data_IF_010926810390
#
_entry.id   IF_010926810390
#
_cell.length_a   1.000
_cell.length_b   1.000
_cell.length_c   1.000
_cell.angle_alpha   90.00
_cell.angle_beta   90.00
_cell.angle_gamma   90.00
#
_symmetry.space_group_name_H-M   'P 1'
#
loop_
_entity.id
_entity.type
_entity.pdbx_description
1 polymer ?
#
# COMPACT_ATOMS: atom_id res chain seq x y z
N UNK A 1 1.11 -3.96 -21.21
CA UNK A 1 1.81 -2.93 -19.69
C UNK A 1 0.51 -2.65 -19.01
N UNK A 2 0.06 -3.33 -18.13
CA UNK A 2 -0.84 -3.03 -16.71
C UNK A 2 0.30 -2.90 -15.66
N UNK A 3 -0.18 -2.50 -14.54
CA UNK A 3 0.53 -2.21 -13.11
C UNK A 3 1.19 -4.24 -12.62
N UNK A 4 0.28 -5.23 -13.09
CA UNK A 4 0.73 -6.45 -12.65
C UNK A 4 1.90 -6.94 -13.42
N UNK A 5 2.17 -6.13 -14.55
CA UNK A 5 3.20 -6.65 -15.91
C UNK A 5 4.52 -6.29 -15.17
N UNK A 6 4.97 -5.55 -14.72
CA UNK A 6 6.13 -5.26 -14.19
C UNK A 6 7.06 -5.48 -13.44
N UNK A 7 7.97 -5.68 -13.66
CA UNK A 7 9.57 -6.45 -13.08
C UNK A 7 10.27 -5.39 -12.12
N UNK A 8 11.02 -5.55 -11.35
CA UNK A 8 12.20 -4.88 -10.84
C UNK A 8 13.05 -4.61 -11.63
N UNK A 9 13.45 -4.84 -13.02
CA UNK A 9 14.28 -4.58 -13.76
C UNK A 9 13.91 -3.38 -14.74
N UNK A 10 12.46 -3.72 -15.74
CA UNK A 10 11.67 -3.15 -16.25
C UNK A 10 11.27 -1.29 -15.87
N UNK A 11 11.32 -1.54 -13.97
CA UNK A 11 11.11 -0.51 -13.53
C UNK A 11 12.28 0.45 -13.25
N UNK A 12 13.59 -0.41 -13.25
CA UNK A 12 14.91 0.62 -12.89
C UNK A 12 15.06 1.03 -14.63
N UNK A 13 14.99 0.61 -15.56
CA UNK A 13 15.25 1.03 -16.67
C UNK A 13 14.33 1.85 -17.22
N UNK A 14 12.94 1.85 -17.24
CA UNK A 14 11.77 3.14 -17.98
C UNK A 14 11.62 4.37 -16.80
N UNK A 15 11.58 3.71 -15.47
CA UNK A 15 11.16 4.88 -14.51
C UNK A 15 12.70 5.68 -14.05
N UNK A 16 13.79 5.11 -14.71
CA UNK A 16 15.30 4.82 -13.79
C UNK A 16 15.23 5.05 -12.25
N UNK A 17 14.68 4.38 -11.71
CA UNK A 17 14.27 4.18 -10.20
C UNK A 17 16.30 3.30 -9.79
N UNK A 18 16.07 3.76 -8.38
CA UNK A 18 17.32 3.41 -7.80
C UNK A 18 17.16 2.58 -6.90
N UNK A 19 16.55 1.17 -6.85
CA UNK A 19 15.97 0.12 -5.67
C UNK A 19 17.36 -0.24 -4.14
N UNK A 20 16.72 0.46 -3.08
CA UNK A 20 17.78 -0.04 -2.03
C UNK A 20 17.01 -1.02 -0.97
N UNK A 21 17.31 -2.66 -0.76
CA UNK A 21 16.62 -3.10 -0.19
C UNK A 21 17.67 -3.29 0.93
N UNK A 22 16.63 -3.80 2.15
CA UNK A 22 17.00 -3.66 3.65
C UNK A 22 17.71 -2.59 4.32
N UNK A 23 16.65 -1.68 4.31
CA UNK A 23 16.27 -0.16 4.80
C UNK A 23 16.05 -0.34 6.07
N UNK A 24 16.13 0.15 7.40
CA UNK A 24 15.15 0.46 8.08
C UNK A 24 13.98 1.67 8.09
N UNK A 25 12.76 1.44 7.39
CA UNK A 25 12.11 2.05 7.25
C UNK A 25 11.74 2.83 8.23
N UNK A 26 10.82 2.67 9.56
CA UNK A 26 10.45 2.73 10.59
C UNK A 26 11.13 3.11 12.13
N UNK A 27 12.88 3.05 11.74
CA UNK A 27 12.90 3.25 13.32
C UNK A 27 12.85 4.38 13.83
N UNK A 28 12.52 5.55 13.69
CA UNK A 28 12.46 6.77 14.07
C UNK A 28 10.76 6.92 14.27
N UNK A 29 9.98 5.67 13.75
CA UNK A 29 8.34 5.78 14.08
C UNK A 29 7.71 5.48 15.34
N UNK A 30 7.35 6.35 16.19
CA UNK A 30 6.68 5.96 17.24
C UNK A 30 4.94 4.91 17.09
N UNK A 31 5.21 3.37 17.45
CA UNK A 31 3.95 2.82 17.39
C UNK A 31 2.73 3.66 17.93
N UNK A 32 1.85 3.55 17.20
CA UNK A 32 0.25 4.14 17.61
C UNK A 32 -0.84 2.77 18.21
N UNK A 33 -1.11 2.62 19.09
CA UNK A 33 -2.08 1.72 20.02
C UNK A 33 -3.31 1.46 19.05
N UNK A 34 -3.58 0.41 18.70
CA UNK A 34 -5.01 0.19 18.08
C UNK A 34 -6.12 0.41 18.78
N UNK A 35 -7.17 0.97 18.07
CA UNK A 35 -8.48 1.16 19.50
C UNK A 35 -9.00 -0.23 19.58
N UNK A 36 -10.05 -0.54 21.04
CA UNK A 36 -10.03 -1.55 21.64
C UNK A 36 -10.97 -2.33 20.43
N UNK A 37 -11.85 -1.39 19.92
CA UNK A 37 -12.83 -1.57 18.75
C UNK A 37 -12.15 -2.62 17.30
N UNK A 38 -10.92 -2.18 16.45
CA UNK A 38 -10.11 -3.07 16.44
C UNK A 38 -9.25 -3.94 16.83
N UNK A 39 -8.84 -3.96 17.72
CA UNK A 39 -8.78 -5.43 18.48
C UNK A 39 -9.59 -6.61 18.91
N UNK A 40 -11.18 -5.82 18.79
CA UNK A 40 -11.75 -6.56 18.65
C UNK A 40 -12.22 -7.53 17.47
N UNK A 41 -12.64 -6.79 16.61
CA UNK A 41 -12.82 -7.00 14.95
C UNK A 41 -11.63 -8.22 14.62
N UNK A 42 -10.58 -7.76 14.86
CA UNK A 42 -9.33 -8.10 14.20
C UNK A 42 -9.37 -9.83 15.45
N UNK A 43 -10.00 -9.81 16.42
CA UNK A 43 -9.83 -11.18 17.12
C UNK A 43 -10.51 -11.95 16.57
N UNK A 44 -11.53 -11.78 16.28
CA UNK A 44 -12.63 -12.99 15.06
C UNK A 44 -12.16 -12.84 13.85
N UNK A 45 -12.05 -11.73 13.26
CA UNK A 45 -11.81 -11.86 11.90
C UNK A 45 -10.61 -12.41 11.13
N UNK A 46 -9.52 -12.01 11.88
CA UNK A 46 -8.28 -13.04 11.61
C UNK A 46 -7.76 -14.13 11.34
N UNK A 47 -8.21 -15.27 12.40
CA UNK A 47 -8.30 -16.20 12.05
C UNK A 47 -9.14 -16.93 11.14
N UNK A 48 -10.18 -16.46 10.98
CA UNK A 48 -11.19 -16.42 9.68
C UNK A 48 -10.68 -16.44 8.46
N UNK A 49 -10.43 -15.11 8.32
CA UNK A 49 -9.77 -14.71 6.65
C UNK A 49 -8.68 -15.45 6.60
N UNK A 50 -8.08 -16.22 7.66
CA UNK A 50 -7.07 -17.06 7.14
C UNK A 50 -7.58 -18.48 6.68
N UNK A 51 -8.27 -18.62 7.57
CA UNK A 51 -8.83 -20.43 7.02
C UNK A 51 -9.52 -20.30 6.10
N UNK A 52 -10.25 -19.15 5.79
CA UNK A 52 -10.80 -19.05 4.33
C UNK A 52 -9.93 -18.99 3.45
N UNK A 53 -9.14 -18.42 3.26
CA UNK A 53 -7.38 -18.08 2.31
C UNK A 53 -8.11 -17.62 0.87
N UNK A 54 -9.01 -16.89 0.75
CA UNK A 54 -9.47 -16.28 -0.50
C UNK A 54 -8.69 -14.72 0.10
N UNK A 55 -7.81 -14.25 -1.18
CA UNK A 55 -7.68 -12.74 -1.25
C UNK A 55 -8.80 -11.56 -0.85
N UNK A 56 -10.19 -11.89 -1.43
CA UNK A 56 -11.74 -11.10 -0.66
C UNK A 56 -11.47 -11.86 0.88
N UNK A 57 -11.19 -12.57 1.21
CA UNK A 57 -11.76 -13.17 2.46
C UNK A 57 -10.30 -11.57 3.04
N UNK A 58 -8.96 -12.57 3.20
CA UNK A 58 -8.40 -11.43 3.45
C UNK A 58 -8.30 -9.81 3.56
N UNK A 59 -8.36 -9.58 2.56
CA UNK A 59 -9.17 -7.88 2.60
C UNK A 59 -9.54 -7.57 2.90
N UNK A 60 -10.94 -8.39 2.83
CA UNK A 60 -12.39 -7.88 3.93
C UNK A 60 -12.33 -7.74 4.91
N UNK A 61 -11.83 -9.07 5.76
CA UNK A 61 -11.73 -9.36 7.36
C UNK A 61 -10.49 -8.73 7.69
N UNK A 62 -8.86 -8.79 7.15
CA UNK A 62 -8.22 -8.51 7.68
C UNK A 62 -7.55 -6.53 6.75
N UNK A 63 -7.77 -6.41 6.31
CA UNK A 63 -6.77 -5.30 5.76
C UNK A 63 -7.84 -4.15 5.49
N UNK A 64 -8.83 -4.00 5.33
CA UNK A 64 -9.44 -3.51 5.26
C UNK A 64 -10.29 -2.51 6.59
N UNK A 65 -10.53 -3.02 7.63
CA UNK A 65 -10.28 -3.09 9.02
C UNK A 65 -9.21 -1.95 9.87
N UNK A 66 -8.14 -2.65 9.57
CA UNK A 66 -7.06 -1.93 9.68
C UNK A 66 -6.75 -0.47 8.92
N UNK A 67 -7.15 -0.46 7.49
CA UNK A 67 -6.98 0.69 6.69
C UNK A 67 -8.26 2.03 7.30
N UNK A 68 -9.73 1.37 7.59
CA UNK A 68 -10.50 1.69 8.25
C UNK A 68 -10.06 2.75 9.79
N UNK A 69 -9.47 2.07 10.24
CA UNK A 69 -8.86 2.54 11.68
C UNK A 69 -7.76 3.35 11.44
N UNK A 70 -7.08 3.53 10.49
CA UNK A 70 -5.95 4.42 10.17
C UNK A 70 -6.62 5.67 9.80
N UNK A 71 -8.19 5.65 8.76
CA UNK A 71 -8.83 6.67 8.20
C UNK A 71 -9.09 7.66 9.54
N UNK A 72 -9.93 6.69 10.80
CA UNK A 72 -10.32 6.92 12.16
C UNK A 72 -9.43 8.33 12.84
N UNK A 73 -7.97 7.58 13.22
CA UNK A 73 -7.10 7.70 13.94
C UNK A 73 -6.28 9.21 13.37
N UNK A 74 -6.77 9.30 11.76
CA UNK A 74 -6.46 11.04 11.01
C UNK A 74 -7.41 11.60 11.00
N UNK A 75 -8.56 11.49 11.80
CA UNK A 75 -9.76 12.14 12.26
C UNK A 75 -10.62 12.33 10.47
N UNK A 76 -10.07 11.71 10.04
CA UNK A 76 -11.20 11.47 8.80
C UNK A 76 -10.57 12.46 7.80
N UNK A 77 -8.92 13.12 8.29
CA UNK A 77 -8.53 14.05 7.07
C UNK A 77 -7.98 13.42 6.07
N UNK A 78 -7.76 12.04 5.84
CA UNK A 78 -7.48 11.36 4.67
C UNK A 78 -8.64 10.21 4.09
N UNK A 79 -8.99 10.27 2.92
CA UNK A 79 -9.84 9.18 2.06
C UNK A 79 -8.92 7.48 1.98
N UNK A 80 -9.74 6.75 1.84
CA UNK A 80 -9.49 4.98 1.72
C UNK A 80 -9.95 4.71 0.19
N UNK A 81 -9.44 4.48 -0.31
CA UNK A 81 -9.69 3.92 -1.70
C UNK A 81 -9.97 2.31 -2.04
N UNK A 82 -10.64 1.45 -2.50
CA UNK A 82 -10.15 -0.10 -2.64
C UNK A 82 -10.90 -0.83 -3.53
N UNK A 83 -9.81 -1.14 -4.28
CA UNK A 83 -10.65 -2.32 -5.65
C UNK A 83 -10.63 -0.71 -6.96
N UNK A 84 -9.87 0.25 -6.84
CA UNK A 84 -10.19 1.58 -7.75
C UNK A 84 -10.00 1.34 -8.87
N UNK A 85 -9.75 1.84 -10.01
CA UNK A 85 -9.54 2.13 -11.55
C UNK A 85 -8.41 3.08 -11.07
N UNK A 86 -7.25 3.09 -11.08
CA UNK A 86 -6.16 4.17 -10.92
C UNK A 86 -4.87 4.64 -12.08
N UNK A 87 -5.52 5.11 -13.30
CA UNK A 87 -5.07 4.96 -14.96
C UNK A 87 -4.00 5.84 -14.81
N UNK A 88 -3.31 6.69 -14.70
CA UNK A 88 -2.31 7.31 -14.89
C UNK A 88 -1.50 8.00 -16.12
N UNK A 89 -1.28 7.06 -16.73
CA UNK A 89 -0.40 7.35 -18.17
C UNK A 89 -0.07 5.72 -18.41
N UNK A 90 -1.36 5.39 -19.58
CA UNK A 90 -1.66 4.59 -19.93
C UNK A 90 0.13 4.01 -21.37
N UNK A 91 0.56 4.49 -22.01
CA UNK A 91 1.86 4.70 -22.44
C UNK A 91 2.98 4.21 -21.72
N UNK A 92 3.18 4.44 -20.65
CA UNK A 92 4.01 4.27 -19.77
C UNK A 92 3.66 2.98 -18.74
N UNK A 93 2.24 2.43 -19.11
CA UNK A 93 2.08 0.89 -18.53
C UNK A 93 1.66 1.26 -16.99
N UNK A 94 1.25 2.29 -17.27
CA UNK A 94 0.81 3.06 -15.11
C UNK A 94 -0.32 3.22 -15.28
N UNK A 95 -0.79 1.81 -15.38
CA UNK A 95 -2.68 1.58 -15.91
C UNK A 95 -3.33 0.66 -14.86
N UNK A 96 -4.48 0.28 -14.56
CA UNK A 96 -5.33 -0.87 -14.03
C UNK A 96 -5.94 -0.83 -12.80
N UNK A 97 -6.34 -1.08 -11.88
CA UNK A 97 -7.00 -1.08 -10.45
C UNK A 97 -5.71 -1.65 -9.46
N UNK A 98 -5.81 -0.44 -8.74
CA UNK A 98 -5.19 -0.95 -7.70
C UNK A 98 -5.97 -1.43 -6.53
N UNK A 99 -5.74 -2.33 -5.48
CA UNK A 99 -5.81 -2.92 -4.20
C UNK A 99 -6.48 -2.06 -3.56
N UNK A 100 -5.60 -1.15 -2.95
CA UNK A 100 -5.84 0.23 -2.20
C UNK A 100 -5.16 1.24 -1.80
N UNK A 101 -5.46 2.27 -2.02
CA UNK A 101 -4.85 3.56 -1.61
C UNK A 101 -5.67 5.03 -0.98
N UNK A 102 -4.19 4.87 -0.07
CA UNK A 102 -4.83 6.34 0.91
C UNK A 102 -4.46 7.34 0.28
N UNK A 103 -5.06 8.28 0.49
CA UNK A 103 -5.29 10.06 0.10
C UNK A 103 -5.35 10.69 1.10
N UNK A 104 -4.43 11.83 1.12
CA UNK A 104 -4.01 13.05 1.81
C UNK A 104 -5.46 14.17 1.59
N UNK A 105 -6.51 13.29 1.74
CA UNK A 105 -7.50 14.72 1.46
C UNK A 105 -9.10 13.76 1.78
N UNK A 106 -9.81 14.58 2.57
CA UNK A 106 -11.10 13.85 3.29
C UNK A 106 -12.01 13.60 2.15
N UNK A 107 -11.77 13.92 0.94
CA UNK A 107 -12.43 13.54 -0.39
C UNK A 107 -12.70 11.71 -0.65
N UNK A 108 -13.84 11.58 -0.50
CA UNK A 108 -13.47 9.79 -0.84
C UNK A 108 -14.31 9.42 -2.00
N UNK A 109 -14.84 10.47 -2.99
CA UNK A 109 -15.40 10.24 -4.21
C UNK A 109 -14.67 10.01 -5.35
N UNK A 110 -13.44 10.88 -5.25
CA UNK A 110 -12.20 10.50 -6.31
C UNK A 110 -10.93 10.44 -5.36
N UNK A 111 -9.70 10.07 -6.23
CA UNK A 111 -8.30 10.28 -5.78
C UNK A 111 -7.60 11.78 -6.03
N UNK A 112 -7.55 12.37 -4.66
CA UNK A 112 -6.82 13.71 -5.57
C UNK A 112 -5.37 13.80 -4.98
N UNK A 113 -5.22 13.16 -3.87
CA UNK A 113 -3.86 13.59 -3.02
C UNK A 113 -3.59 12.25 -2.47
N UNK A 114 -2.87 10.88 -3.53
CA UNK A 114 -2.56 9.55 -2.83
C UNK A 114 -1.17 9.33 -2.18
N UNK A 115 -0.76 9.00 -1.07
CA UNK A 115 0.66 9.24 -0.07
C UNK A 115 0.59 7.95 0.27
N UNK A 116 -0.59 7.09 0.03
CA UNK A 116 -0.18 5.75 0.05
C UNK A 116 -0.66 4.39 -0.37
N UNK A 117 0.12 3.47 -0.82
CA UNK A 117 -0.61 2.53 -1.91
C UNK A 117 -0.26 1.16 -1.07
N UNK A 118 -1.64 0.00 -0.86
CA UNK A 118 -1.20 -0.76 -0.54
C UNK A 118 -1.86 -2.17 -1.69
N UNK A 119 -0.40 -3.61 -1.53
CA UNK A 119 -1.16 -4.34 -2.87
C UNK A 119 -1.29 -5.77 -2.09
N UNK A 120 -2.55 -6.26 -2.71
CA UNK A 120 -2.47 -7.79 -1.66
C UNK A 120 -1.61 -8.59 -2.63
N UNK A 121 -0.70 -9.73 -1.63
CA UNK A 121 0.15 -10.43 -2.56
C UNK A 121 -0.67 -11.43 -2.89
N UNK A 122 -0.36 -11.89 -3.96
CA UNK A 122 -1.48 -13.07 -4.39
C UNK A 122 -0.71 -14.43 -4.62
N UNK A 123 -1.14 -15.82 -4.14
CA UNK A 123 -0.86 -17.17 -3.45
C UNK A 123 0.36 -16.77 -2.63
N UNK A 124 0.16 -15.97 -1.13
CA UNK A 124 1.01 -15.51 -0.08
C UNK A 124 2.18 -15.39 -0.12
N UNK A 125 2.29 -14.50 -1.84
CA UNK A 125 3.89 -14.69 -2.10
C UNK A 125 4.53 -12.93 -1.90
N UNK A 126 4.68 -12.32 -1.40
CA UNK A 126 4.96 -10.50 -1.10
C UNK A 126 5.76 -9.85 -1.97
N UNK A 127 6.49 -11.09 -2.68
CA UNK A 127 8.21 -10.68 -2.89
C UNK A 127 7.43 -10.27 -4.75
N UNK A 128 6.41 -11.38 -4.82
CA UNK A 128 6.08 -10.99 -6.41
C UNK A 128 5.25 -10.00 -6.15
N UNK A 129 4.66 -9.15 -5.46
CA UNK A 129 4.00 -8.02 -5.34
C UNK A 129 4.84 -6.96 -5.46
N UNK A 130 6.14 -6.95 -5.17
CA UNK A 130 6.65 -5.87 -4.95
C UNK A 130 6.82 -4.68 -5.94
N UNK A 131 7.15 -5.71 -7.45
CA UNK A 131 7.14 -4.59 -8.57
C UNK A 131 6.25 -4.34 -8.91
N UNK A 132 4.40 -4.76 -8.63
CA UNK A 132 3.23 -4.00 -8.72
C UNK A 132 3.02 -2.97 -7.77
N UNK A 133 3.65 -3.15 -7.13
CA UNK A 133 3.48 -1.91 -5.64
C UNK A 133 4.22 -1.08 -5.94
N UNK A 134 5.86 -0.78 -6.36
CA UNK A 134 6.49 0.07 -7.19
C UNK A 134 6.13 0.88 -8.26
N UNK A 135 5.46 0.26 -9.07
CA UNK A 135 4.53 1.12 -10.22
C UNK A 135 3.15 1.42 -9.87
N UNK A 136 2.80 1.16 -8.90
CA UNK A 136 1.64 2.25 -8.44
C UNK A 136 2.09 2.93 -7.31
N UNK A 137 3.01 3.10 -6.81
CA UNK A 137 3.68 4.35 -6.00
C UNK A 137 4.10 4.76 -6.78
N UNK A 138 4.95 5.01 -8.16
CA UNK A 138 5.39 5.99 -9.33
C UNK A 138 3.95 6.06 -9.82
N UNK A 139 2.93 5.85 -9.97
CA UNK A 139 1.92 6.30 -10.55
C UNK A 139 1.17 7.46 -9.70
N UNK A 140 0.90 6.96 -7.96
CA UNK A 140 0.66 7.88 -7.03
C UNK A 140 1.57 9.28 -7.27
N UNK A 141 2.38 8.68 -7.41
CA UNK A 141 3.89 10.16 -7.49
C UNK A 141 2.94 11.36 -8.42
N UNK A 142 3.73 10.30 -9.68
CA UNK A 142 3.45 11.10 -10.79
C UNK A 142 1.92 11.30 -11.07
N UNK A 143 0.60 11.03 -10.53
CA UNK A 143 -0.56 11.69 -10.13
C UNK A 143 -0.32 13.16 -9.08
N UNK A 144 0.24 13.09 -8.44
CA UNK A 144 0.70 14.15 -8.01
C UNK A 144 1.74 15.38 -8.21
N UNK A 145 2.42 14.84 -9.13
CA UNK A 145 2.97 16.10 -9.90
C UNK A 145 2.50 16.94 -10.64
N UNK A 146 1.43 15.75 -11.37
CA UNK A 146 0.45 16.30 -12.70
C UNK A 146 -0.59 16.87 -12.06
N UNK A 147 -0.76 16.98 -10.91
CA UNK A 147 -2.03 18.01 -9.46
C UNK A 147 -1.44 19.08 -8.67
N UNK A 148 -0.22 18.95 -9.06
CA UNK A 148 0.37 19.83 -8.44
C UNK A 148 1.18 19.95 -6.78
N UNK A 149 0.78 18.27 -6.17
CA UNK A 149 0.25 18.17 -4.30
C UNK A 149 1.63 18.40 -4.08
N UNK A 150 2.01 19.09 -3.01
CA UNK A 150 3.26 18.95 -2.58
C UNK A 150 3.71 17.46 -1.60
N UNK A 151 3.50 16.65 -2.16
CA UNK A 151 3.78 15.03 -1.85
C UNK A 151 5.48 14.87 -1.95
N UNK A 152 5.90 14.71 -0.48
CA UNK A 152 7.76 14.81 -1.20
C UNK A 152 7.87 13.23 -1.19
N UNK A 153 6.86 12.15 -0.37
CA UNK A 153 7.51 11.31 -1.08
C UNK A 153 6.18 10.03 -0.64
N UNK A 154 6.01 8.88 -1.37
CA UNK A 154 4.82 7.78 -1.98
C UNK A 154 5.25 6.45 -0.52
N UNK A 155 4.21 5.72 0.07
CA UNK A 155 4.35 4.77 0.90
C UNK A 155 3.75 3.50 0.05
N UNK A 156 4.41 2.56 0.44
CA UNK A 156 3.97 1.54 -0.28
C UNK A 156 4.20 0.16 0.38
N UNK A 157 2.83 -0.75 0.77
CA UNK A 157 2.92 -2.08 1.38
C UNK A 157 2.78 -2.85 0.35
N UNK A 158 3.04 -4.42 0.55
CA UNK A 158 2.67 -5.56 0.06
C UNK A 158 2.19 -6.19 0.82
N UNK A 159 1.42 -7.29 1.26
CA UNK A 159 0.31 -7.98 2.53
C UNK A 159 -0.31 -9.44 1.52
N UNK A 160 0.14 -10.37 2.71
CA UNK A 160 -0.74 -11.84 2.73
C UNK A 160 -2.05 -11.43 3.34
N UNK A 161 -2.41 -10.55 4.23
CA UNK A 161 -3.32 -10.24 5.21
C UNK A 161 -2.54 -10.16 6.52
N UNK A 162 -2.22 -11.70 6.97
CA UNK A 162 -0.87 -11.61 7.92
C UNK A 162 0.80 -11.02 8.42
N UNK A 163 0.81 -10.97 6.89
CA UNK A 163 2.64 -10.79 6.83
C UNK A 163 2.27 -9.16 5.83
N UNK A 164 3.22 -8.32 6.45
CA UNK A 164 3.07 -7.08 5.66
C UNK A 164 4.75 -6.77 5.33
N UNK A 165 5.22 -5.91 4.45
CA UNK A 165 6.31 -5.84 3.78
C UNK A 165 6.31 -4.15 3.31
N UNK A 166 7.09 -3.49 3.54
CA UNK A 166 6.78 -1.96 3.60
C UNK A 166 7.46 -1.04 2.42
N UNK A 167 7.71 -0.12 1.63
CA UNK A 167 8.42 0.47 1.36
C UNK A 167 8.42 1.89 0.64
N UNK A 168 9.28 2.83 0.75
CA UNK A 168 9.13 4.11 0.44
C UNK A 168 10.27 4.53 -0.70
N UNK A 169 8.80 5.53 -1.90
CA UNK A 169 9.26 5.93 -2.26
C UNK A 169 9.48 8.01 -2.38
N UNK A 170 11.09 7.89 -2.45
CA UNK A 170 11.37 9.48 -2.99
C UNK A 170 11.87 9.81 -4.03
N UNK A 171 11.18 10.83 -4.84
CA UNK A 171 11.67 10.77 -6.14
C UNK A 171 12.09 9.82 -7.11
N UNK A 172 12.98 9.16 -7.21
CA UNK A 172 13.57 8.15 -8.05
C UNK A 172 14.37 6.97 -6.86
N UNK A 173 14.30 7.36 -5.53
CA UNK A 173 14.95 6.26 -4.76
C UNK A 173 13.33 5.65 -4.32
N UNK A 174 13.69 3.69 -4.51
CA UNK A 174 12.66 3.24 -3.67
C UNK A 174 13.41 2.60 -2.13
N UNK A 175 12.61 3.23 -1.03
CA UNK A 175 13.83 2.22 -0.16
C UNK A 175 12.74 1.04 0.42
N UNK A 176 13.09 -0.49 0.20
CA UNK A 176 12.29 -1.55 1.13
C UNK A 176 12.91 -2.03 2.54
N UNK A 177 11.89 -2.06 2.91
CA UNK A 177 11.90 -2.54 4.42
C UNK A 177 12.42 -4.22 4.28
N UNK A 178 14.04 -3.67 5.40
CA UNK A 178 14.58 -5.22 5.55
C UNK A 178 13.56 -6.50 6.46
N UNK A 179 12.61 -6.02 7.26
CA UNK A 179 11.50 -7.41 8.04
C UNK A 179 10.48 -6.94 7.15
N UNK A 180 9.97 -8.18 7.78
CA UNK A 180 8.41 -8.47 7.71
C UNK A 180 7.73 -8.29 8.73
N UNK A 181 6.85 -7.36 8.89
CA UNK A 181 5.55 -7.26 10.23
C UNK A 181 4.63 -8.16 10.06
N UNK A 182 4.52 -9.10 10.92
CA UNK A 182 3.55 -9.95 11.46
C UNK A 182 2.66 -9.40 12.26
N UNK A 183 0.75 -9.52 11.56
CA UNK A 183 -0.19 -8.89 12.41
C UNK A 183 -0.36 -9.17 13.60
N UNK A 184 -0.01 -10.65 14.33
CA UNK A 184 0.02 -10.82 15.64
C UNK A 184 0.28 -9.57 16.70
N UNK A 185 1.55 -9.00 15.98
CA UNK A 185 2.45 -7.75 16.92
C UNK A 185 1.59 -6.22 17.04
N UNK A 186 0.51 -6.84 17.03
CA UNK A 186 -0.28 -5.42 17.12
C UNK A 186 -0.64 -5.50 18.34
N UNK A 187 0.47 -5.21 19.24
CA UNK A 187 0.47 -4.78 20.88
C UNK A 187 0.19 -3.08 20.79
#
# INVERSE_FOLDING_TARGET
>A
MSYSEFTLDTLKHQFNLSIQERVNLFESVEPVTPSPLLKEILGENLPLGLEIDTEKARSELIVAPILVEIRKQFKHQISLFSGTEFTIDKNKGLNGRCDFIISHSPEQLDVTAPIAILVEAKNDNLKSAIPQCIAEMVAAQLFNEQKNNPIPFIYGGVTTGSLWKFMKLVKNSVSIESEEHFIGNLE
#
